data_IF_800884189788
#
_entry.id   IF_800884189788
#
_cell.length_a   1.000
_cell.length_b   1.000
_cell.length_c   1.000
_cell.angle_alpha   90.00
_cell.angle_beta   90.00
_cell.angle_gamma   90.00
#
_symmetry.space_group_name_H-M   'P 1'
#
loop_
_entity.id
_entity.type
_entity.pdbx_description
1 polymer ?
#
# COMPACT_ATOMS: atom_id res chain seq x y z
N UNK A 1 -14.58 2.39 22.59
CA UNK A 1 -14.41 1.04 21.75
C UNK A 1 -15.30 0.41 20.88
N UNK A 2 -16.70 0.64 21.04
CA UNK A 2 -17.81 0.53 20.13
C UNK A 2 -17.89 1.44 18.35
N UNK A 3 -17.60 2.33 18.91
CA UNK A 3 -17.17 3.33 17.81
C UNK A 3 -15.87 2.99 16.90
N UNK A 4 -14.86 2.58 17.37
CA UNK A 4 -14.13 2.34 16.75
C UNK A 4 -14.30 0.95 16.09
N UNK A 5 -14.79 -0.34 16.13
CA UNK A 5 -15.37 -2.08 15.58
C UNK A 5 -16.56 -1.18 15.05
N UNK A 6 -17.12 -0.67 14.55
CA UNK A 6 -17.73 -0.01 13.42
C UNK A 6 -17.13 0.49 12.82
N UNK A 7 -16.22 1.20 12.88
CA UNK A 7 -15.65 2.24 11.69
C UNK A 7 -14.64 1.23 10.90
N UNK A 8 -13.61 -0.04 11.95
CA UNK A 8 -12.85 -0.89 11.15
C UNK A 8 -14.05 -2.02 10.27
N UNK A 9 -15.07 -2.45 10.96
CA UNK A 9 -15.97 -3.19 10.07
C UNK A 9 -16.77 -2.46 8.83
N UNK A 10 -16.81 -1.08 8.77
CA UNK A 10 -17.24 -0.42 7.18
C UNK A 10 -16.28 -0.28 6.64
N UNK A 11 -14.43 0.38 6.91
CA UNK A 11 -13.36 0.27 6.37
C UNK A 11 -13.20 -1.65 5.18
N UNK A 12 -13.53 -2.70 6.48
CA UNK A 12 -13.42 -3.80 5.93
C UNK A 12 -14.51 -4.07 5.07
N UNK A 13 -15.57 -3.69 5.29
CA UNK A 13 -16.96 -4.18 4.02
C UNK A 13 -16.06 -3.74 2.66
N UNK A 14 -16.18 -2.13 2.90
CA UNK A 14 -15.81 -1.94 1.92
C UNK A 14 -14.81 -2.24 1.20
N UNK A 15 -13.82 -2.50 1.70
CA UNK A 15 -11.95 -3.43 0.95
C UNK A 15 -12.74 -4.82 0.41
N UNK A 16 -13.52 -5.31 0.77
CA UNK A 16 -13.93 -6.37 0.32
C UNK A 16 -14.46 -6.72 -1.12
N UNK A 17 -15.53 -5.28 -1.70
CA UNK A 17 -15.97 -4.99 -2.31
C UNK A 17 -15.10 -5.11 -3.72
N UNK A 18 -14.16 -4.72 -3.67
CA UNK A 18 -13.16 -4.61 -5.38
C UNK A 18 -13.31 -5.95 -5.21
N UNK A 19 -12.48 -6.84 -4.67
CA UNK A 19 -12.36 -8.63 -5.15
C UNK A 19 -13.82 -9.20 -5.53
N UNK A 20 -14.75 -8.80 -4.58
CA UNK A 20 -15.88 -9.10 -5.04
C UNK A 20 -16.89 -8.96 -6.68
N UNK A 21 -17.14 -7.37 -6.36
CA UNK A 21 -16.85 -6.91 -7.87
C UNK A 21 -16.10 -7.60 -9.44
N UNK A 22 -14.96 -7.68 -8.82
CA UNK A 22 -14.04 -8.15 -9.75
C UNK A 22 -14.41 -9.85 -9.91
N UNK A 23 -14.85 -10.69 -8.64
CA UNK A 23 -15.27 -12.55 -8.89
C UNK A 23 -16.60 -12.61 -9.63
N UNK A 24 -17.35 -11.28 -8.84
CA UNK A 24 -18.85 -11.28 -9.93
C UNK A 24 -19.04 -11.08 -11.07
N UNK A 25 -17.86 -10.32 -11.86
CA UNK A 25 -17.27 -10.21 -13.43
C UNK A 25 -17.26 -11.15 -14.37
N UNK A 26 -16.21 -11.70 -13.55
CA UNK A 26 -15.47 -13.52 -14.22
C UNK A 26 -16.10 -14.55 -13.88
N UNK A 27 -17.14 -14.90 -12.87
CA UNK A 27 -18.06 -15.86 -12.64
C UNK A 27 -19.54 -16.18 -12.90
N UNK A 28 -19.95 -14.64 -13.04
CA UNK A 28 -21.51 -14.34 -13.74
C UNK A 28 -21.50 -13.58 -14.96
N UNK A 29 -20.72 -12.60 -14.70
CA UNK A 29 -20.81 -11.69 -16.13
C UNK A 29 -19.90 -12.40 -17.43
N UNK A 30 -19.17 -12.11 -17.20
CA UNK A 30 -17.90 -12.27 -18.55
C UNK A 30 -18.33 -14.12 -19.15
N UNK A 31 -18.47 -15.19 -18.27
CA UNK A 31 -19.08 -15.92 -19.35
C UNK A 31 -20.12 -16.10 -20.18
N UNK A 32 -21.15 -15.10 -20.21
CA UNK A 32 -22.27 -14.78 -20.77
C UNK A 32 -22.32 -13.39 -21.55
N UNK A 33 -21.22 -12.91 -21.69
CA UNK A 33 -20.78 -11.59 -22.50
C UNK A 33 -19.93 -12.55 -23.50
N UNK A 34 -20.65 -12.66 -25.11
CA UNK A 34 -20.15 -13.05 -26.28
C UNK A 34 -20.15 -14.38 -26.53
N UNK A 35 -21.14 -15.08 -25.80
CA UNK A 35 -21.49 -16.84 -26.20
C UNK A 35 -22.26 -16.06 -27.39
N UNK A 36 -22.89 -16.92 -28.61
CA UNK A 36 -23.65 -16.74 -29.72
C UNK A 36 -25.07 -17.42 -29.66
N UNK A 37 -24.89 -18.28 -28.02
CA UNK A 37 -26.42 -18.80 -27.99
C UNK A 37 -27.46 -18.29 -27.75
N UNK A 38 -28.73 -19.38 -28.63
CA UNK A 38 -29.92 -17.89 -28.51
C UNK A 38 -30.83 -17.73 -27.26
N UNK A 39 -30.53 -18.85 -26.62
CA UNK A 39 -31.36 -18.49 -24.71
C UNK A 39 -30.39 -17.63 -24.30
N UNK A 40 -29.95 -16.69 -24.73
CA UNK A 40 -29.24 -15.35 -24.44
C UNK A 40 -29.55 -14.45 -23.78
N UNK A 41 -31.02 -14.34 -23.05
CA UNK A 41 -31.45 -13.11 -22.30
C UNK A 41 -30.53 -12.72 -21.58
N UNK A 42 -29.90 -14.00 -20.43
CA UNK A 42 -29.22 -13.51 -19.65
C UNK A 42 -27.96 -12.89 -19.92
N UNK A 43 -27.08 -13.06 -20.97
CA UNK A 43 -26.03 -12.56 -21.21
C UNK A 43 -26.31 -11.00 -21.49
N UNK A 44 -27.28 -10.29 -22.37
CA UNK A 44 -27.55 -8.94 -22.44
C UNK A 44 -27.69 -8.60 -21.33
N UNK A 45 -28.22 -9.00 -20.48
CA UNK A 45 -28.73 -8.05 -19.42
C UNK A 45 -27.47 -8.16 -18.34
N UNK A 46 -26.66 -9.23 -18.10
CA UNK A 46 -25.63 -9.51 -17.11
C UNK A 46 -24.42 -8.46 -17.08
N UNK A 47 -24.07 -7.82 -18.15
CA UNK A 47 -23.28 -7.02 -18.38
C UNK A 47 -24.22 -5.58 -17.67
N UNK A 48 -24.79 -5.35 -18.30
CA UNK A 48 -25.99 -3.90 -18.44
C UNK A 48 -26.17 -3.57 -16.44
N UNK A 49 -26.49 -4.74 -16.42
CA UNK A 49 -26.77 -5.30 -14.81
C UNK A 49 -25.55 -4.94 -13.73
N UNK A 50 -24.49 -5.25 -13.81
CA UNK A 50 -23.26 -5.05 -12.98
C UNK A 50 -22.74 -3.79 -13.64
N UNK A 51 -22.92 -3.46 -14.60
CA UNK A 51 -22.58 -1.86 -14.84
C UNK A 51 -23.15 -1.41 -14.16
N UNK A 52 -24.64 -1.14 -13.77
CA UNK A 52 -25.72 -0.64 -12.72
C UNK A 52 -25.38 -0.96 -11.12
N UNK A 53 -24.81 -1.91 -11.05
CA UNK A 53 -24.58 -2.36 -9.86
C UNK A 53 -23.08 -1.27 -9.27
N UNK A 54 -22.25 -1.83 -10.09
CA UNK A 54 -20.22 -0.62 -10.26
C UNK A 54 -21.07 0.57 -10.31
N UNK A 55 -21.78 1.25 -10.89
CA UNK A 55 -21.84 2.66 -11.00
C UNK A 55 -22.83 2.85 -9.50
N UNK A 56 -23.97 2.09 -9.20
CA UNK A 56 -24.51 2.42 -7.88
C UNK A 56 -23.80 2.30 -6.86
N UNK A 57 -23.14 1.08 -6.81
CA UNK A 57 -21.90 1.66 -6.02
C UNK A 57 -20.48 2.80 -5.66
N UNK A 58 -20.35 3.11 -6.86
CA UNK A 58 -19.47 4.06 -7.22
C UNK A 58 -20.44 5.70 -6.23
N UNK A 59 -21.51 5.56 -6.90
CA UNK A 59 -22.26 6.82 -6.28
C UNK A 59 -23.03 6.96 -4.27
N UNK A 60 -22.75 5.29 -4.00
CA UNK A 60 -22.98 5.36 -2.97
C UNK A 60 -21.62 5.68 -1.87
N UNK A 61 -20.32 5.13 -2.83
CA UNK A 61 -19.19 5.34 -2.01
C UNK A 61 -19.12 7.18 -2.36
N UNK A 62 -19.14 7.59 -3.38
CA UNK A 62 -19.21 8.99 -3.06
C UNK A 62 -19.67 9.67 -2.02
N UNK A 63 -20.66 9.52 -1.73
CA UNK A 63 -21.77 10.23 -0.59
C UNK A 63 -21.08 9.70 1.05
N UNK A 64 -20.51 8.60 0.80
CA UNK A 64 -19.69 7.65 2.11
C UNK A 64 -18.76 8.88 2.50
N UNK A 65 -17.64 9.19 0.94
CA UNK A 65 -16.66 9.95 1.02
C UNK A 65 -16.24 11.53 1.51
N UNK A 66 -17.69 11.75 0.79
CA UNK A 66 -18.08 13.46 0.80
C UNK A 66 -18.71 13.43 2.71
N UNK A 67 -18.94 12.51 3.28
CA UNK A 67 -19.44 12.76 4.75
C UNK A 67 -18.30 12.19 5.66
N UNK A 68 -17.03 11.74 4.87
CA UNK A 68 -16.35 11.17 5.87
C UNK A 68 -15.01 12.60 6.46
N UNK A 69 -14.68 12.52 7.45
CA UNK A 69 -14.00 13.49 7.86
C UNK A 69 -12.42 12.97 7.16
N UNK A 70 -11.77 13.94 6.54
CA UNK A 70 -10.51 13.89 6.08
C UNK A 70 -9.45 13.03 6.09
N UNK A 71 -8.96 12.93 7.54
CA UNK A 71 -8.12 11.81 7.95
C UNK A 71 -8.85 10.55 7.51
N UNK A 72 -10.12 9.94 7.59
CA UNK A 72 -10.43 8.51 7.38
C UNK A 72 -10.84 8.81 5.45
N UNK A 73 -11.25 9.53 4.91
CA UNK A 73 -11.51 9.34 3.62
C UNK A 73 -10.05 8.92 2.89
N UNK A 74 -9.12 9.19 3.61
CA UNK A 74 -7.76 8.89 3.08
C UNK A 74 -7.13 7.08 3.59
N UNK A 75 -7.88 6.86 4.76
CA UNK A 75 -7.55 5.36 4.95
C UNK A 75 -8.60 4.61 3.90
N UNK A 76 -9.90 5.09 3.78
CA UNK A 76 -10.72 4.62 2.69
C UNK A 76 -10.02 4.19 1.34
N UNK A 77 -9.25 5.85 0.95
CA UNK A 77 -9.07 5.61 -0.53
C UNK A 77 -7.79 4.84 -0.82
N UNK A 78 -6.52 4.88 0.24
CA UNK A 78 -5.15 4.15 0.07
C UNK A 78 -5.70 2.79 0.37
N UNK A 79 -6.76 2.48 1.33
CA UNK A 79 -7.21 0.67 1.22
C UNK A 79 -7.86 0.25 -0.01
N UNK A 80 -8.10 0.84 -0.51
CA UNK A 80 -9.08 0.72 -1.78
C UNK A 80 -8.25 0.35 -2.64
N UNK A 81 -7.17 1.24 -3.06
CA UNK A 81 -5.88 1.34 -3.44
C UNK A 81 -4.89 0.00 -3.61
N UNK A 82 -4.94 -0.53 -2.14
CA UNK A 82 -4.30 -1.55 -1.80
C UNK A 82 -5.20 -2.54 -1.92
N UNK A 83 -6.07 -2.64 -1.80
CA UNK A 83 -7.26 -4.03 -2.48
C UNK A 83 -6.99 -3.91 -3.90
N UNK A 84 -7.02 -3.11 -4.92
CA UNK A 84 -7.22 -2.87 -6.35
C UNK A 84 -5.62 -3.46 -6.86
N UNK A 85 -4.47 -3.23 -6.58
CA UNK A 85 -3.40 -3.41 -6.74
C UNK A 85 -3.25 -4.66 -5.87
N UNK A 86 -3.61 -5.49 -4.88
CA UNK A 86 -3.27 -6.65 -4.48
C UNK A 86 -4.54 -7.65 -5.35
N UNK A 87 -5.26 -7.90 -5.90
CA UNK A 87 -5.79 -8.43 -6.86
C UNK A 87 -5.17 -7.82 -8.16
N UNK A 88 -4.74 -6.85 -8.70
CA UNK A 88 -3.82 -7.26 -9.88
C UNK A 88 -2.72 -8.20 -9.60
N UNK A 89 -2.15 -8.23 -8.20
CA UNK A 89 -0.82 -8.09 -7.97
C UNK A 89 -1.19 -10.12 -7.76
N UNK A 90 -2.23 -10.55 -7.68
CA UNK A 90 -2.76 -12.04 -7.78
C UNK A 90 -3.14 -12.24 -9.15
N UNK A 91 -3.58 -11.52 -10.16
CA UNK A 91 -3.27 -12.33 -11.32
C UNK A 91 -2.05 -12.03 -12.21
N UNK A 92 -0.69 -11.21 -11.48
CA UNK A 92 0.18 -11.21 -12.07
C UNK A 92 0.93 -12.62 -11.54
N UNK A 93 0.92 -12.84 -10.78
CA UNK A 93 0.99 -14.21 -9.85
C UNK A 93 0.62 -15.14 -10.73
N UNK A 94 -0.61 -15.52 -11.13
CA UNK A 94 -1.15 -16.83 -12.04
C UNK A 94 -0.59 -16.21 -13.10
N UNK A 95 -0.43 -15.54 -13.91
CA UNK A 95 0.11 -15.42 -15.11
C UNK A 95 1.10 -15.54 -14.95
N UNK A 96 2.00 -14.99 -13.77
CA UNK A 96 3.59 -15.59 -14.05
C UNK A 96 3.52 -17.55 -13.57
N UNK A 97 2.77 -17.86 -13.03
CA UNK A 97 2.64 -19.27 -12.59
C UNK A 97 2.19 -19.76 -13.88
N UNK A 98 1.13 -19.19 -15.00
CA UNK A 98 0.71 -20.00 -16.21
C UNK A 98 1.81 -20.29 -17.13
N UNK A 99 3.26 -19.36 -17.37
CA UNK A 99 4.20 -18.99 -18.23
C UNK A 99 5.34 -19.72 -17.67
N UNK A 100 5.19 -19.92 -16.62
CA UNK A 100 6.40 -21.07 -15.85
C UNK A 100 6.51 -22.41 -16.13
N UNK A 101 7.59 -22.97 -16.30
CA UNK A 101 7.84 -24.04 -16.89
C UNK A 101 8.70 -24.84 -15.88
N UNK A 102 8.77 -26.01 -15.47
CA UNK A 102 9.55 -26.86 -14.17
C UNK A 102 10.78 -26.63 -14.50
N UNK A 103 11.89 -26.76 -13.95
CA UNK A 103 12.89 -26.54 -13.74
C UNK A 103 13.85 -26.87 -12.80
N UNK A 104 15.23 -27.33 -12.56
CA UNK A 104 15.82 -27.35 -11.65
C UNK A 104 15.89 -26.02 -11.04
N UNK A 105 16.19 -25.33 -9.93
CA UNK A 105 16.11 -24.29 -9.29
C UNK A 105 17.48 -23.51 -9.47
N UNK A 106 17.76 -21.91 -9.59
CA UNK A 106 19.26 -21.74 -9.86
C UNK A 106 20.10 -21.82 -8.83
N UNK A 107 21.49 -21.60 -8.76
CA UNK A 107 21.87 -21.75 -7.99
C UNK A 107 22.09 -20.26 -7.20
N UNK A 108 22.10 -20.80 -5.66
CA UNK A 108 21.79 -19.60 -4.71
C UNK A 108 22.66 -19.32 -3.34
N UNK A 109 23.21 -18.66 -3.29
CA UNK A 109 24.05 -18.87 -2.09
C UNK A 109 23.52 -18.80 -0.54
N UNK A 110 22.59 -18.38 -0.45
CA UNK A 110 21.72 -18.20 0.82
C UNK A 110 21.11 -20.19 0.82
N UNK A 111 20.37 -20.57 -0.14
CA UNK A 111 20.62 -22.31 -0.51
C UNK A 111 22.17 -23.13 -0.06
N UNK A 112 22.83 -22.10 -0.11
CA UNK A 112 24.15 -23.06 0.09
C UNK A 112 24.22 -23.00 1.53
N UNK A 113 24.00 -21.67 1.82
CA UNK A 113 24.73 -21.57 3.59
C UNK A 113 23.56 -21.87 4.74
N UNK A 114 22.07 -21.58 4.20
CA UNK A 114 20.93 -21.79 4.61
C UNK A 114 20.34 -23.73 4.31
N UNK A 115 20.26 -24.45 5.01
CA UNK A 115 19.56 -25.99 4.67
C UNK A 115 18.16 -25.72 4.56
N UNK A 116 18.02 -26.80 3.51
CA UNK A 116 16.04 -26.41 3.11
C UNK A 116 15.66 -27.01 4.55
N UNK A 117 14.37 -26.72 4.89
CA UNK A 117 13.04 -26.79 5.67
C UNK A 117 13.01 -28.38 5.00
N UNK A 118 12.70 -29.69 5.74
CA UNK A 118 11.97 -30.67 5.07
C UNK A 118 10.59 -30.05 4.74
N UNK A 119 9.89 -31.26 3.93
CA UNK A 119 8.53 -30.73 3.43
C UNK A 119 7.26 -30.90 4.79
N UNK A 120 8.16 -31.98 5.81
CA UNK A 120 7.06 -32.17 6.97
C UNK A 120 7.33 -31.15 8.13
N UNK A 121 8.30 -30.27 7.94
CA UNK A 121 9.10 -29.58 9.15
C UNK A 121 7.80 -28.85 9.92
N UNK A 122 7.60 -29.13 11.55
CA UNK A 122 6.50 -27.73 11.82
C UNK A 122 7.23 -26.20 11.63
N UNK A 123 8.33 -25.84 10.79
CA UNK A 123 9.00 -24.49 10.86
C UNK A 123 8.44 -24.11 10.16
N UNK A 124 8.12 -24.61 8.80
CA UNK A 124 7.45 -24.52 7.44
C UNK A 124 6.67 -23.59 7.29
N UNK A 125 5.49 -23.26 8.46
CA UNK A 125 4.32 -22.36 8.01
C UNK A 125 5.01 -21.23 9.03
N UNK A 126 6.47 -20.71 9.16
CA UNK A 126 6.66 -20.71 10.43
C UNK A 126 7.02 -18.69 9.54
N UNK A 127 7.32 -18.58 8.32
CA UNK A 127 7.71 -17.41 7.46
C UNK A 127 5.92 -17.00 6.96
N UNK A 128 5.26 -17.62 7.27
CA UNK A 128 3.30 -16.70 6.53
C UNK A 128 3.24 -16.55 8.41
N UNK A 129 3.38 -17.22 9.36
CA UNK A 129 2.96 -16.68 10.67
C UNK A 129 4.23 -15.31 11.13
N UNK A 130 5.57 -15.10 10.66
CA UNK A 130 5.77 -13.83 10.88
C UNK A 130 5.45 -13.05 9.73
N UNK A 131 5.11 -13.12 8.76
CA UNK A 131 4.85 -12.22 7.69
C UNK A 131 3.82 -11.55 8.61
N UNK A 132 2.55 -12.13 8.82
CA UNK A 132 1.04 -11.66 8.97
C UNK A 132 1.17 -11.26 10.65
N UNK A 133 2.06 -11.31 11.45
CA UNK A 133 2.34 -11.24 13.07
C UNK A 133 3.21 -9.71 13.16
N UNK A 134 3.94 -9.07 12.61
CA UNK A 134 4.62 -8.00 12.68
C UNK A 134 3.75 -6.84 12.01
N UNK A 135 2.87 -6.97 10.81
CA UNK A 135 2.29 -6.32 10.94
C UNK A 135 0.70 -5.86 11.52
N UNK A 136 0.13 -7.13 12.24
CA UNK A 136 -0.75 -7.16 13.65
C UNK A 136 0.12 -6.67 15.00
N UNK A 137 1.64 -6.43 14.72
CA UNK A 137 1.69 -5.79 15.78
C UNK A 137 1.69 -4.55 15.54
N UNK A 138 2.27 -4.08 14.33
CA UNK A 138 2.11 -2.80 13.78
C UNK A 138 0.78 -2.03 14.13
N UNK A 139 -0.71 -2.82 13.45
CA UNK A 139 -1.59 -2.13 13.33
C UNK A 139 -2.20 -2.11 15.28
N UNK A 140 -1.95 -2.86 15.56
CA UNK A 140 -1.98 -3.44 17.48
C UNK A 140 -1.55 -2.24 17.98
N UNK A 141 -0.43 -1.26 17.50
CA UNK A 141 0.23 0.11 18.14
C UNK A 141 -0.34 0.53 17.87
N UNK A 142 -1.19 0.99 16.47
CA UNK A 142 -2.21 1.88 16.53
C UNK A 142 -3.15 2.26 17.76
N UNK A 143 -3.75 1.51 18.15
CA UNK A 143 -4.66 1.68 19.76
C UNK A 143 -4.48 2.11 20.54
N UNK A 144 -3.06 3.13 20.32
CA UNK A 144 -2.27 3.73 21.43
C UNK A 144 -2.33 5.21 21.06
N UNK A 145 -2.56 5.44 20.30
CA UNK A 145 -2.52 6.64 19.20
C UNK A 145 -3.97 7.58 19.36
N UNK A 146 -3.70 8.57 18.84
CA UNK A 146 -4.94 9.59 18.87
C UNK A 146 -5.64 9.48 17.47
N UNK A 147 -6.70 9.78 17.27
CA UNK A 147 -7.69 9.29 15.85
C UNK A 147 -6.88 9.80 14.52
N UNK A 148 -6.07 10.94 15.11
CA UNK A 148 -5.95 11.44 13.27
C UNK A 148 -4.51 10.36 13.26
N UNK A 149 -3.77 10.87 13.94
CA UNK A 149 -1.79 9.67 14.12
C UNK A 149 -2.30 8.16 13.30
N UNK A 150 -3.25 7.70 14.14
CA UNK A 150 -4.29 6.04 13.94
C UNK A 150 -4.81 5.98 12.36
N UNK A 151 -5.39 7.38 12.32
CA UNK A 151 -5.68 7.15 10.60
C UNK A 151 -4.69 7.27 9.23
N UNK A 152 -4.08 8.27 9.96
CA UNK A 152 -2.29 8.13 9.49
C UNK A 152 -1.63 7.29 9.28
N UNK A 153 -1.10 6.56 10.43
CA UNK A 153 -0.43 5.63 10.10
C UNK A 153 -1.23 4.59 9.19
N UNK A 154 -2.08 4.06 9.45
CA UNK A 154 -3.17 2.83 8.63
C UNK A 154 -3.10 3.77 6.90
N UNK A 155 -3.35 4.72 6.72
CA UNK A 155 -3.38 5.03 5.25
C UNK A 155 -1.73 5.17 5.03
N UNK A 156 -0.51 5.42 5.37
CA UNK A 156 0.67 5.36 5.01
C UNK A 156 1.09 4.00 4.92
N UNK A 157 0.73 3.21 5.46
CA UNK A 157 0.95 0.99 5.64
C UNK A 157 0.79 1.01 4.32
N UNK A 158 -0.94 1.20 4.08
CA UNK A 158 -1.73 1.10 2.66
C UNK A 158 -0.96 1.68 1.44
N UNK A 159 -0.91 2.86 1.59
CA UNK A 159 0.03 3.60 0.69
C UNK A 159 1.53 3.18 0.32
N UNK A 160 2.08 2.65 1.17
CA UNK A 160 3.53 2.30 0.99
C UNK A 160 3.51 0.44 0.50
N UNK A 161 2.13 -0.27 1.09
CA UNK A 161 1.90 -1.30 0.34
C UNK A 161 2.03 -1.69 -1.22
N UNK A 162 0.74 -0.30 -1.49
CA UNK A 162 0.26 -0.38 -2.71
C UNK A 162 1.32 -0.08 -3.69
N UNK A 163 2.12 0.84 -3.63
CA UNK A 163 3.41 0.74 -4.39
C UNK A 163 4.33 -0.10 -4.35
N UNK A 164 4.96 -0.82 -3.30
CA UNK A 164 5.56 -1.92 -2.90
C UNK A 164 4.88 -2.68 -3.64
N UNK A 165 3.71 -3.16 -3.85
CA UNK A 165 2.94 -4.40 -4.74
C UNK A 165 3.15 -3.72 -6.51
N UNK A 166 2.93 -2.83 -6.69
CA UNK A 166 3.33 -2.33 -8.04
C UNK A 166 4.51 -2.61 -8.44
N UNK A 167 5.35 -2.37 -7.83
CA UNK A 167 7.11 -2.79 -8.56
C UNK A 167 6.54 -4.48 -8.54
N UNK A 168 6.64 -5.35 -7.49
CA UNK A 168 5.83 -6.42 -7.69
C UNK A 168 5.21 -7.38 -8.78
N UNK A 169 4.24 -6.52 -9.46
CA UNK A 169 3.69 -6.71 -10.35
C UNK A 169 4.91 -6.28 -11.51
N UNK A 170 5.35 -5.46 -11.52
CA UNK A 170 6.40 -5.51 -12.51
C UNK A 170 7.22 -6.03 -13.08
N UNK A 171 8.15 -6.78 -11.50
CA UNK A 171 8.78 -8.16 -11.53
C UNK A 171 8.26 -9.76 -11.59
N UNK A 172 7.20 -9.52 -11.66
CA UNK A 172 7.20 -10.97 -11.50
C UNK A 172 6.55 -11.27 -12.91
N UNK A 173 5.75 -10.06 -13.91
CA UNK A 173 5.31 -10.15 -14.85
C UNK A 173 6.19 -10.13 -16.12
N UNK A 174 7.44 -9.38 -15.83
CA UNK A 174 8.57 -9.55 -16.63
C UNK A 174 9.24 -10.48 -16.70
N UNK A 175 9.32 -11.34 -15.77
CA UNK A 175 10.67 -12.59 -14.80
C UNK A 175 10.01 -13.65 -14.69
N UNK A 176 10.03 -14.08 -14.83
CA UNK A 176 9.38 -16.08 -14.68
C UNK A 176 10.75 -16.60 -14.45
N UNK A 177 11.11 -16.94 -12.59
CA UNK A 177 12.18 -17.71 -12.77
C UNK A 177 11.77 -19.33 -12.11
N UNK A 178 12.98 -19.98 -11.94
CA UNK A 178 12.35 -21.41 -11.87
C UNK A 178 12.19 -21.18 -10.72
N UNK A 179 10.72 -22.06 -9.51
CA UNK A 179 10.66 -22.35 -8.44
C UNK A 179 11.44 -23.31 -7.64
N UNK A 180 11.94 -22.64 -6.36
CA UNK A 180 13.08 -23.06 -5.68
C UNK A 180 11.95 -24.50 -4.76
N UNK A 181 10.81 -24.27 -4.77
CA UNK A 181 9.95 -25.24 -4.17
C UNK A 181 9.82 -26.63 -5.12
N UNK A 182 9.58 -28.05 -4.51
CA UNK A 182 9.87 -28.79 -4.94
C UNK A 182 8.24 -29.43 -5.83
N UNK A 183 7.15 -28.71 -5.58
CA UNK A 183 6.18 -28.41 -6.44
C UNK A 183 6.26 -27.90 -7.65
N UNK A 184 7.40 -26.80 -8.02
CA UNK A 184 7.36 -26.26 -9.03
C UNK A 184 8.70 -26.90 -9.77
N UNK A 185 9.04 -27.79 -9.38
CA UNK A 185 10.54 -28.44 -10.09
C UNK A 185 9.70 -29.79 -11.42
N UNK A 186 8.25 -30.04 -11.09
CA UNK A 186 7.79 -31.52 -11.93
C UNK A 186 6.73 -31.13 -11.81
N UNK A 187 6.77 -31.66 -13.37
CA UNK A 187 5.22 -31.53 -14.04
C UNK A 187 3.90 -32.15 -13.10
N UNK A 188 4.31 -33.14 -12.94
CA UNK A 188 3.35 -34.38 -11.89
C UNK A 188 2.70 -33.41 -10.54
N UNK A 189 3.57 -32.50 -10.02
CA UNK A 189 3.29 -31.84 -8.55
C UNK A 189 2.73 -30.32 -9.51
N UNK A 190 2.67 -29.64 -10.29
CA UNK A 190 2.77 -28.57 -10.31
C UNK A 190 1.39 -28.12 -11.25
N UNK A 191 0.40 -27.49 -10.75
CA UNK A 191 -1.05 -27.19 -11.57
C UNK A 191 -1.26 -25.61 -11.84
N UNK A 192 -0.53 -25.08 -12.91
CA UNK A 192 -0.68 -23.83 -13.71
C UNK A 192 -2.59 -23.49 -13.70
N UNK A 193 -2.67 -22.08 -13.92
CA UNK A 193 -3.68 -21.88 -14.69
C UNK A 193 -3.73 -22.11 -16.05
N UNK A 194 -4.85 -22.84 -16.22
CA UNK A 194 -5.15 -23.42 -17.92
C UNK A 194 -5.53 -22.17 -18.75
N UNK A 195 -6.03 -21.59 -18.56
CA UNK A 195 -5.99 -19.87 -19.39
C UNK A 195 -6.41 -18.94 -18.63
N UNK A 196 -6.94 -18.10 -19.24
CA UNK A 196 -7.06 -16.26 -18.86
C UNK A 196 -8.35 -16.35 -17.86
N UNK A 197 -9.39 -16.94 -17.87
CA UNK A 197 -10.00 -16.78 -17.08
C UNK A 197 -9.72 -17.62 -15.87
N UNK A 198 -8.61 -18.66 -15.62
CA UNK A 198 -8.33 -18.96 -14.49
C UNK A 198 -7.00 -18.25 -13.62
N UNK A 199 -6.23 -17.46 -14.72
CA UNK A 199 -5.64 -16.34 -14.11
C UNK A 199 -6.03 -15.14 -13.52
N UNK A 200 -7.50 -15.22 -13.93
CA UNK A 200 -8.12 -14.21 -13.31
C UNK A 200 -9.31 -14.45 -12.15
N UNK A 201 -9.66 -15.02 -12.16
CA UNK A 201 -10.53 -15.91 -11.08
C UNK A 201 -9.67 -16.58 -9.88
N UNK A 202 -8.47 -17.11 -9.84
CA UNK A 202 -7.94 -17.78 -8.96
C UNK A 202 -7.33 -16.79 -7.82
N UNK A 203 -8.22 -16.58 -6.51
CA UNK A 203 -7.74 -15.12 -6.08
C UNK A 203 -7.21 -16.00 -4.97
N UNK A 204 -6.16 -16.53 -4.65
CA UNK A 204 -5.51 -17.16 -4.01
C UNK A 204 -5.74 -18.22 -2.59
N UNK A 205 -5.62 -18.14 -1.48
CA UNK A 205 -6.21 -19.21 -0.19
C UNK A 205 -7.31 -18.73 -0.13
N UNK A 206 -8.30 -18.09 -0.59
CA UNK A 206 -9.78 -18.27 -0.65
C UNK A 206 -10.43 -19.61 -1.37
N UNK A 207 -9.76 -20.23 -2.42
CA UNK A 207 -9.96 -21.01 -3.25
C UNK A 207 -9.36 -22.09 -3.33
N UNK A 208 -8.59 -22.33 -2.20
CA UNK A 208 -8.07 -24.01 -1.96
C UNK A 208 -6.50 -24.13 -2.00
N UNK A 209 -5.89 -24.77 -2.77
CA UNK A 209 -4.60 -24.82 -3.20
C UNK A 209 -3.90 -24.08 -3.88
N UNK A 210 -3.56 -23.24 -3.55
CA UNK A 210 -3.17 -22.07 -4.07
C UNK A 210 -1.60 -22.26 -4.37
N UNK A 211 -0.99 -22.80 -5.16
CA UNK A 211 0.42 -22.70 -4.97
C UNK A 211 1.01 -22.15 -6.22
N UNK A 212 1.35 -20.68 -6.25
CA UNK A 212 2.40 -19.98 -7.27
C UNK A 212 3.81 -21.12 -7.25
N UNK A 213 4.32 -20.60 -8.82
CA UNK A 213 5.14 -21.17 -9.24
C UNK A 213 6.13 -19.77 -9.92
N UNK A 214 7.05 -19.25 -10.22
CA UNK A 214 7.54 -18.15 -10.98
C UNK A 214 7.48 -16.86 -10.53
N UNK A 215 6.08 -16.72 -9.71
CA UNK A 215 6.06 -15.21 -8.79
C UNK A 215 6.96 -15.22 -8.01
N UNK A 216 8.65 -15.09 -8.05
CA UNK A 216 9.39 -15.13 -6.99
C UNK A 216 10.05 -14.02 -7.38
N UNK A 217 10.33 -13.23 -8.06
CA UNK A 217 11.45 -11.78 -8.30
C UNK A 217 10.56 -10.78 -7.52
N UNK A 218 11.33 -10.64 -6.14
CA UNK A 218 10.95 -9.51 -4.90
C UNK A 218 10.00 -10.54 -4.34
N UNK A 219 10.07 -10.63 -3.10
CA UNK A 219 9.64 -11.20 -1.90
C UNK A 219 8.01 -10.43 -1.68
N UNK A 220 7.34 -11.30 -1.91
CA UNK A 220 6.00 -10.65 -0.75
C UNK A 220 6.01 -10.77 0.67
N UNK A 221 6.43 -11.29 0.94
CA UNK A 221 6.53 -11.81 2.57
C UNK A 221 7.35 -10.70 3.26
N UNK A 222 8.81 -10.43 2.60
CA UNK A 222 10.12 -9.87 2.89
C UNK A 222 9.38 -8.51 2.98
N UNK A 223 8.74 -7.69 1.68
CA UNK A 223 8.37 -6.47 1.60
C UNK A 223 6.97 -6.17 2.33
N UNK A 224 6.09 -7.07 3.29
CA UNK A 224 5.01 -6.81 4.25
C UNK A 224 5.58 -6.63 5.53
N UNK A 225 7.18 -7.72 5.96
CA UNK A 225 7.89 -7.62 6.83
C UNK A 225 8.57 -5.88 7.01
N UNK A 226 9.11 -5.79 5.87
CA UNK A 226 10.19 -4.54 6.08
C UNK A 226 9.27 -3.61 5.94
N UNK A 227 8.08 -3.24 5.33
CA UNK A 227 7.21 -1.98 5.26
C UNK A 227 6.73 -1.87 7.32
N UNK A 228 6.22 -2.95 7.44
CA UNK A 228 5.63 -2.99 8.57
C UNK A 228 6.55 -2.70 9.92
N UNK A 229 7.81 -3.11 9.30
CA UNK A 229 8.95 -3.02 10.53
C UNK A 229 9.25 -1.78 10.48
N UNK A 230 9.47 -0.85 9.65
CA UNK A 230 9.84 0.79 9.42
C UNK A 230 8.83 1.53 9.54
N UNK A 231 7.31 1.81 9.87
CA UNK A 231 6.33 2.02 10.08
C UNK A 231 6.39 1.88 11.56
N UNK A 232 6.49 0.61 12.23
CA UNK A 232 6.42 0.43 13.54
C UNK A 232 7.93 0.93 14.24
N UNK A 233 8.70 1.45 14.07
CA UNK A 233 10.10 1.54 14.32
C UNK A 233 10.03 3.29 14.50
N UNK A 234 9.51 3.98 12.94
CA UNK A 234 9.26 5.53 13.00
C UNK A 234 7.86 5.72 13.96
N UNK A 235 7.37 5.02 14.37
CA UNK A 235 6.21 5.36 15.42
C UNK A 235 6.64 5.25 17.01
N UNK A 236 7.85 5.11 17.13
CA UNK A 236 8.83 4.78 18.57
C UNK A 236 9.55 6.37 18.02
N UNK A 237 9.72 7.10 17.45
CA UNK A 237 11.46 7.53 17.14
C UNK A 237 10.94 9.00 17.98
N UNK A 238 9.85 9.09 18.62
CA UNK A 238 9.97 10.35 20.00
C UNK A 238 9.69 9.05 21.48
N UNK A 239 10.30 8.23 21.53
CA UNK A 239 10.72 7.25 22.97
C UNK A 239 12.16 7.77 23.06
N UNK A 240 12.69 7.52 24.33
CA UNK A 240 13.90 7.49 25.05
C UNK A 240 15.12 6.94 23.96
N UNK A 241 16.05 7.03 23.73
CA UNK A 241 17.33 6.88 22.61
C UNK A 241 16.83 5.23 22.63
N UNK A 242 17.15 5.00 24.25
CA UNK A 242 17.82 2.75 24.41
C UNK A 242 16.06 2.24 23.90
N UNK A 243 14.87 2.90 23.98
CA UNK A 243 13.87 2.30 23.81
C UNK A 243 13.46 2.39 22.11
N UNK A 244 13.92 3.56 21.73
CA UNK A 244 14.03 3.44 20.03
C UNK A 244 14.76 2.46 19.23
N UNK A 245 16.51 2.43 20.36
CA UNK A 245 17.41 1.60 19.60
C UNK A 245 16.92 -0.15 19.84
N UNK A 246 16.04 -0.26 20.96
CA UNK A 246 15.79 -1.45 20.72
C UNK A 246 14.56 -1.87 20.12
N UNK A 247 13.84 -1.46 19.84
CA UNK A 247 12.55 -1.44 18.85
C UNK A 247 13.44 -1.62 17.41
N UNK A 248 14.70 -1.16 17.42
CA UNK A 248 14.60 -1.15 15.68
C UNK A 248 15.98 -2.43 15.93
N UNK A 249 16.30 -2.65 16.90
CA UNK A 249 17.20 -4.08 16.49
C UNK A 249 16.16 -4.88 16.87
N UNK A 250 15.38 -5.20 17.55
CA UNK A 250 14.16 -6.39 17.56
C UNK A 250 13.77 -6.13 15.82
N UNK A 251 13.60 -5.36 15.65
CA UNK A 251 13.09 -5.22 14.38
C UNK A 251 13.89 -5.67 13.01
N UNK A 252 15.10 -5.34 13.11
CA UNK A 252 16.22 -6.00 12.25
C UNK A 252 16.09 -7.52 12.58
N UNK A 253 16.50 -7.97 13.77
CA UNK A 253 16.57 -9.39 13.99
C UNK A 253 15.31 -10.14 13.47
N UNK A 254 13.77 -9.81 13.81
CA UNK A 254 12.80 -10.01 12.95
C UNK A 254 12.61 -10.27 11.85
N UNK A 255 13.16 -8.82 10.60
CA UNK A 255 13.49 -9.30 9.57
C UNK A 255 14.69 -10.29 8.79
N UNK A 256 15.34 -10.60 9.71
CA UNK A 256 16.40 -11.64 9.27
C UNK A 256 16.10 -12.63 9.60
N UNK A 257 15.05 -12.97 10.64
CA UNK A 257 14.75 -14.59 11.29
C UNK A 257 13.58 -14.40 10.43
N UNK A 258 12.82 -14.03 9.63
CA UNK A 258 11.76 -14.03 8.43
C UNK A 258 12.90 -14.10 7.21
N UNK A 259 13.60 -13.24 6.90
CA UNK A 259 14.13 -14.03 5.59
C UNK A 259 15.15 -15.40 5.60
N UNK A 260 15.63 -15.67 6.87
CA UNK A 260 16.32 -16.71 6.98
C UNK A 260 14.88 -17.79 6.97
N UNK A 261 14.06 -18.32 7.65
CA UNK A 261 12.78 -18.92 7.54
C UNK A 261 12.38 -18.94 5.91
N UNK A 262 12.29 -17.61 5.08
CA UNK A 262 11.74 -17.74 3.82
C UNK A 262 12.68 -18.31 2.85
N UNK A 263 13.66 -18.42 3.02
CA UNK A 263 15.36 -19.00 2.38
C UNK A 263 14.95 -20.61 2.42
N UNK A 264 14.83 -20.82 3.98
CA UNK A 264 15.04 -22.27 4.36
C UNK A 264 14.05 -23.22 3.66
N UNK A 265 12.92 -22.30 3.47
CA UNK A 265 11.38 -22.97 3.14
C UNK A 265 11.58 -23.12 1.61
N UNK A 266 12.38 -22.57 1.17
CA UNK A 266 12.46 -22.60 -0.59
C UNK A 266 11.62 -21.46 -1.01
N UNK A 267 10.75 -20.73 -0.63
CA UNK A 267 9.96 -20.27 -0.88
C UNK A 267 10.37 -19.11 -2.02
N UNK A 268 11.12 -18.23 -1.88
CA UNK A 268 11.84 -16.93 -2.45
C UNK A 268 13.87 -17.50 -2.38
N UNK A 269 14.62 -17.37 -3.83
CA UNK A 269 16.01 -17.05 -3.35
C UNK A 269 16.47 -15.55 -3.27
N UNK A 270 17.37 -15.81 -2.38
CA UNK A 270 18.52 -14.70 -1.49
C UNK A 270 17.94 -13.17 -2.65
N UNK A 271 18.31 -13.24 -3.65
CA UNK A 271 18.13 -12.14 -4.53
C UNK A 271 16.83 -11.66 -4.41
N UNK A 272 15.97 -12.73 -4.28
CA UNK A 272 14.07 -12.02 -4.14
C UNK A 272 14.02 -11.18 -2.63
N UNK A 273 14.75 -11.54 -1.79
CA UNK A 273 14.62 -11.22 -0.76
C UNK A 273 15.19 -9.69 -0.13
N UNK A 274 16.50 -9.60 -1.01
CA UNK A 274 17.35 -8.69 -0.65
C UNK A 274 16.80 -7.22 -1.61
N UNK A 275 16.24 -7.69 -2.62
CA UNK A 275 15.20 -6.58 -3.36
C UNK A 275 14.30 -6.25 -2.92
N UNK A 276 13.31 -7.12 -2.30
CA UNK A 276 12.11 -6.46 -1.51
C UNK A 276 12.53 -6.04 -0.49
N UNK A 277 13.49 -5.90 0.47
CA UNK A 277 14.76 -4.88 1.24
C UNK A 277 14.77 -3.96 0.90
N UNK A 278 14.88 -3.89 -0.06
CA UNK A 278 15.90 -2.21 -0.68
C UNK A 278 14.58 -1.53 -1.51
N UNK A 279 13.62 -2.11 -2.14
CA UNK A 279 12.65 -1.80 -2.81
C UNK A 279 11.87 -1.11 -1.58
N UNK A 280 11.14 -2.09 -0.61
CA UNK A 280 10.34 -1.39 0.56
C UNK A 280 11.06 0.22 1.54
N UNK A 281 12.06 -0.19 1.34
CA UNK A 281 13.39 0.26 2.11
C UNK A 281 13.40 2.14 1.43
N UNK A 282 13.17 2.29 -0.04
CA UNK A 282 13.47 3.09 -0.86
C UNK A 282 12.05 3.68 -0.71
N UNK A 283 11.34 2.87 -1.03
CA UNK A 283 9.50 3.61 -1.46
C UNK A 283 9.33 4.38 0.16
N UNK A 284 9.95 3.33 1.49
CA UNK A 284 9.38 4.18 2.64
C UNK A 284 10.73 5.78 2.74
N UNK A 285 11.95 5.56 2.38
CA UNK A 285 12.22 6.60 2.11
C UNK A 285 11.70 7.86 0.99
N UNK A 286 11.50 7.54 0.53
CA UNK A 286 10.75 8.60 -0.79
C UNK A 286 9.47 9.13 -0.12
N UNK A 287 8.65 8.52 0.84
CA UNK A 287 7.67 8.92 0.94
C UNK A 287 7.82 9.46 2.75
N UNK A 288 8.21 9.13 3.39
CA UNK A 288 8.74 9.72 4.89
C UNK A 288 8.32 11.22 5.41
N UNK A 289 9.16 11.86 4.28
CA UNK A 289 8.94 13.38 4.61
C UNK A 289 7.22 13.85 4.79
N UNK A 290 6.30 13.32 4.45
CA UNK A 290 4.59 13.34 4.25
C UNK A 290 4.19 13.19 5.17
N UNK A 291 4.86 11.87 6.04
CA UNK A 291 4.29 10.92 6.91
C UNK A 291 3.66 11.55 8.48
N UNK A 292 4.68 12.19 8.93
CA UNK A 292 5.12 13.19 10.41
C UNK A 292 4.95 15.11 9.75
N UNK A 293 3.65 15.22 10.80
CA UNK A 293 3.74 16.71 10.25
C UNK A 293 4.70 17.41 11.23
N UNK A 294 5.71 17.45 10.96
CA UNK A 294 6.31 18.83 11.89
C UNK A 294 5.55 19.46 12.46
N UNK A 295 5.49 19.42 13.96
CA UNK A 295 4.73 20.23 15.33
C UNK A 295 5.64 21.06 14.65
N UNK A 296 5.07 22.36 14.04
CA UNK A 296 5.36 23.81 13.99
C UNK A 296 5.01 23.95 15.60
N UNK A 297 6.88 24.94 16.14
CA UNK A 297 6.73 25.08 17.32
C UNK A 297 5.96 26.38 17.37
N UNK A 298 5.11 25.87 18.53
CA UNK A 298 3.85 26.11 19.38
C UNK A 298 4.69 27.53 19.31
N UNK A 299 4.05 28.68 18.31
CA UNK A 299 4.10 30.24 18.60
C UNK A 299 4.45 30.58 19.95
N UNK A 300 5.26 31.23 20.45
CA UNK A 300 5.59 31.76 21.74
C UNK A 300 4.12 32.46 22.45
N UNK A 301 3.44 31.99 23.19
CA UNK A 301 1.49 32.77 23.37
C UNK A 301 2.72 34.23 23.34
N UNK A 302 2.62 35.48 22.63
CA UNK A 302 2.46 36.73 22.41
C UNK A 302 1.88 37.46 22.68
N UNK A 303 1.93 37.47 24.66
CA UNK A 303 0.34 37.61 25.13
C UNK A 303 0.95 37.53 26.77
N UNK A 304 1.91 37.26 27.71
CA UNK A 304 2.72 37.41 28.78
C UNK A 304 2.44 38.71 28.87
N UNK A 305 1.93 39.76 29.34
CA UNK A 305 2.21 41.31 29.77
C UNK A 305 3.69 41.14 30.41
N UNK A 306 4.24 42.04 29.94
CA UNK A 306 5.38 42.59 30.38
C UNK A 306 5.24 42.94 31.98
N UNK A 307 5.67 42.65 33.42
CA UNK A 307 5.71 42.42 34.68
C UNK A 307 6.25 44.38 34.53
N UNK A 308 6.83 45.37 33.84
CA UNK A 308 7.74 46.42 34.09
C UNK A 308 7.09 48.06 33.57
N UNK A 309 5.81 47.65 34.56
CA UNK A 309 4.85 49.15 34.35
C UNK A 309 5.05 49.93 35.69
N UNK A 310 6.39 50.48 36.00
CA UNK A 310 6.16 51.52 36.85
C UNK A 310 5.61 52.63 36.47
N UNK A 311 4.98 53.00 37.60
CA UNK A 311 4.26 53.99 37.07
C UNK A 311 5.14 55.51 37.75
N UNK A 312 5.19 56.44 37.04
CA UNK A 312 5.55 57.78 36.83
C UNK A 312 4.63 58.83 36.40
N UNK A 313 3.76 59.33 37.09
CA UNK A 313 2.98 60.22 36.79
C UNK A 313 3.18 61.48 36.14
N UNK A 314 2.27 62.43 35.30
CA UNK A 314 1.94 63.79 35.23
C UNK A 314 2.61 64.29 33.81
N UNK A 315 1.50 65.00 33.70
CA UNK A 315 1.52 66.51 33.14
C UNK A 315 1.68 66.56 31.59
N UNK A 316 0.36 67.08 31.26
CA UNK A 316 -0.21 68.34 30.33
C UNK A 316 0.56 68.54 29.23
N UNK A 317 -0.24 68.09 27.70
CA UNK A 317 0.14 69.15 26.52
C UNK A 317 -0.34 68.68 25.78
N UNK A 318 -1.93 69.37 25.41
CA UNK A 318 -2.13 69.74 24.09
C UNK A 318 -1.56 70.03 23.09
N UNK A 319 -1.41 69.35 21.80
CA UNK A 319 -1.05 70.09 20.10
C UNK A 319 -1.82 68.84 19.40
N UNK A 320 -2.72 69.47 18.79
CA UNK A 320 -2.99 69.14 17.39
C UNK A 320 -1.68 68.37 15.72
N UNK A 321 -2.48 67.74 15.41
CA UNK A 321 -2.16 67.10 14.15
C UNK A 321 -1.78 65.83 13.03
N UNK A 322 -2.78 65.85 12.45
CA UNK A 322 -2.35 65.09 10.87
C UNK A 322 -2.04 64.03 10.79
N UNK A 323 -2.44 62.86 10.57
CA UNK A 323 -2.39 61.96 9.37
C UNK A 323 -1.27 61.33 8.64
N UNK A 324 -1.10 60.13 9.05
CA UNK A 324 -0.23 59.46 7.48
C UNK A 324 -0.83 57.75 8.19
N UNK A 325 -1.02 57.19 7.02
CA UNK A 325 -1.83 56.23 6.31
C UNK A 325 -0.97 55.56 6.66
N UNK A 326 -0.66 54.00 7.44
CA UNK A 326 0.09 52.90 7.59
C UNK A 326 -0.33 52.01 6.19
N UNK A 327 0.44 52.10 5.35
CA UNK A 327 0.74 50.78 4.30
C UNK A 327 0.41 49.63 4.97
N UNK A 328 0.00 48.75 5.04
CA UNK A 328 -0.14 47.20 5.19
C UNK A 328 0.37 46.64 4.62
N UNK A 329 1.62 46.40 4.33
CA UNK A 329 2.82 45.47 3.23
C UNK A 329 1.93 44.09 3.26
N UNK A 330 0.77 43.73 2.12
CA UNK A 330 0.64 42.31 1.77
C UNK A 330 1.81 41.55 1.77
N UNK A 331 1.88 40.86 2.80
CA UNK A 331 2.79 39.61 2.52
C UNK A 331 2.42 38.45 1.19
N UNK A 332 2.69 38.42 0.52
CA UNK A 332 2.41 37.11 -0.67
C UNK A 332 2.11 35.55 -0.20
N UNK A 333 1.01 34.81 -0.08
CA UNK A 333 0.81 33.69 0.29
C UNK A 333 1.32 32.37 -0.27
N UNK A 334 3.10 31.54 0.49
CA UNK A 334 3.87 31.08 -0.58
C UNK A 334 2.85 29.33 -1.00
N UNK A 335 2.01 29.42 -0.78
CA UNK A 335 1.24 28.07 -1.25
C UNK A 335 -0.06 27.96 -2.40
N UNK A 336 -0.06 29.23 -3.36
CA UNK A 336 -0.29 29.80 -4.51
C UNK A 336 0.48 28.89 -5.65
N UNK A 337 -0.09 28.01 -6.45
CA UNK A 337 0.99 27.15 -7.15
C UNK A 337 0.04 28.16 -8.75
N UNK A 338 0.32 28.43 -9.38
CA UNK A 338 -0.19 28.91 -10.98
C UNK A 338 -0.32 27.78 -11.65
N UNK A 339 -1.80 27.68 -11.97
CA UNK A 339 -2.55 27.25 -13.32
C UNK A 339 -2.02 27.14 -14.42
N UNK A 340 -0.47 27.21 -15.30
CA UNK A 340 -0.57 27.21 -16.76
C UNK A 340 -2.15 26.42 -18.06
N UNK A 341 -2.66 27.02 -17.95
CA UNK A 341 -3.43 26.84 -19.26
C UNK A 341 -2.43 27.57 -20.55
N UNK A 342 -1.94 26.53 -21.09
CA UNK A 342 -1.18 26.58 -22.63
C UNK A 342 -2.46 26.34 -23.48
N UNK A 343 -3.45 27.33 -24.08
CA UNK A 343 -3.67 27.22 -25.37
C UNK A 343 -3.30 27.88 -26.43
N UNK A 344 -2.87 26.84 -27.34
CA UNK A 344 -2.36 27.95 -28.87
C UNK A 344 -1.80 27.12 -29.89
N UNK A 345 -2.26 27.52 -31.18
CA UNK A 345 -2.54 26.55 -32.34
C UNK A 345 -1.25 26.82 -33.29
N UNK A 346 -1.16 25.55 -34.30
CA UNK A 346 -0.86 26.08 -35.55
C UNK A 346 0.48 25.98 -36.03
N UNK A 347 0.11 24.95 -37.49
CA UNK A 347 1.66 25.13 -38.17
C UNK A 347 2.31 24.18 -38.32
N UNK A 348 2.10 22.99 -39.43
CA UNK A 348 2.33 23.22 -41.42
C UNK A 348 3.58 22.72 -41.71
N UNK A 349 3.69 21.63 -42.19
CA UNK A 349 4.81 21.57 -43.31
C UNK A 349 5.30 20.05 -42.79
N UNK A 350 5.30 19.01 -43.98
CA UNK A 350 5.18 18.54 -45.06
C UNK A 350 6.89 17.71 -45.40
N UNK A 351 6.96 16.88 -46.13
CA UNK A 351 8.23 16.58 -46.91
C UNK A 351 8.06 15.15 -46.41
N UNK A 352 8.47 13.85 -46.45
CA UNK A 352 9.19 13.39 -48.11
C UNK A 352 10.11 12.32 -48.00
N UNK A 353 9.91 11.34 -48.20
CA UNK A 353 11.03 10.57 -48.78
C UNK A 353 11.39 9.33 -48.12
N UNK A 354 11.57 8.08 -48.07
CA UNK A 354 11.80 6.73 -48.19
C UNK A 354 11.75 6.23 -46.87
#
# INVERSE_FOLDING_TARGET
MQGFLLWMAVILAHMVQVPLLWFVFWEFVCPHVGNPDPDQRVGKTALPLWLLWVLGFQHIRRQIFVRLQPPLARVMLNGEIFIAVSVLMTICANFSTMVHRPRPPLFDVGFYLIPAQGADSPWRPLSDILTLALPGLAFFRTLFFDRRTRCRFIADWFRLMSVTYLMRCLCVTLTSLPGPAPHCQTLAAYNPPQGWHDVATRMGPLMGDFRTCGDLLFSGHTAWTTVSMLLLTKSFRRAPRLVYGCVKALGLLYLLTMATCTIAGRKHYTVDVALAIVIAGLTFFRFQDGMIPRRHPSRPASGAPSPNGVASGAANGVVNGSGAGQHRRHRPNPDAYPYHSDGGPGGGGGGGLR
#
